data_IF_100115376666
#
_entry.id   IF_100115376666
#
_cell.length_a   1.000
_cell.length_b   1.000
_cell.length_c   1.000
_cell.angle_alpha   90.00
_cell.angle_beta   90.00
_cell.angle_gamma   90.00
#
_symmetry.space_group_name_H-M   'P 1'
#
loop_
_entity.id
_entity.type
_entity.pdbx_description
1 polymer ?
#
# COMPACT_ATOMS: atom_id res chain seq x y z
N UNK A 1 13.02 -22.85 2.86
CA UNK A 1 12.16 -23.94 2.66
C UNK A 1 10.90 -23.72 2.63
N UNK A 2 9.94 -23.04 3.20
CA UNK A 2 8.46 -22.90 3.11
C UNK A 2 7.79 -22.99 1.67
N UNK A 3 8.87 -22.32 1.02
CA UNK A 3 7.79 -22.06 -0.46
C UNK A 3 8.16 -23.66 -1.42
N UNK A 4 9.13 -24.07 -1.09
CA UNK A 4 9.05 -25.54 -1.85
C UNK A 4 7.99 -26.25 -0.92
N UNK A 5 7.94 -26.41 0.30
CA UNK A 5 6.83 -27.03 0.93
C UNK A 5 5.08 -26.56 0.31
N UNK A 6 4.82 -25.54 -0.12
CA UNK A 6 3.40 -24.02 -0.66
C UNK A 6 3.89 -24.62 -1.94
N UNK A 7 4.86 -25.41 -3.00
CA UNK A 7 4.47 -25.68 -3.99
C UNK A 7 4.27 -27.13 -4.30
N UNK A 8 4.61 -27.99 -3.36
CA UNK A 8 4.11 -29.38 -3.42
C UNK A 8 2.90 -29.63 -2.80
N UNK A 9 2.58 -28.69 -1.30
CA UNK A 9 0.82 -28.83 -1.10
C UNK A 9 0.43 -28.46 -1.96
N UNK A 10 0.30 -27.39 -2.55
CA UNK A 10 -0.27 -26.64 -3.76
C UNK A 10 -0.59 -27.87 -5.08
N UNK A 11 0.26 -28.78 -5.52
CA UNK A 11 0.80 -28.98 -6.47
C UNK A 11 -0.78 -30.18 -6.16
N UNK A 12 0.03 -31.22 -5.21
CA UNK A 12 -0.83 -32.49 -4.70
C UNK A 12 -2.13 -31.71 -4.47
N UNK A 13 -2.60 -30.87 -3.88
CA UNK A 13 -3.98 -30.60 -3.26
C UNK A 13 -4.94 -29.90 -4.91
N UNK A 14 -4.08 -29.49 -5.50
CA UNK A 14 -4.75 -28.85 -7.00
C UNK A 14 -4.64 -29.59 -7.88
N UNK A 15 -3.75 -30.81 -8.10
CA UNK A 15 -3.89 -32.31 -8.92
C UNK A 15 -5.22 -32.90 -8.10
N UNK A 16 -5.26 -33.27 -7.14
CA UNK A 16 -6.39 -34.04 -6.21
C UNK A 16 -7.89 -33.32 -6.63
N UNK A 17 -8.26 -32.19 -6.37
CA UNK A 17 -8.94 -31.04 -7.36
C UNK A 17 -9.22 -31.20 -8.64
N UNK A 18 -8.57 -31.23 -9.43
CA UNK A 18 -8.55 -31.38 -10.69
C UNK A 18 -9.10 -32.20 -11.13
N UNK A 19 -8.41 -33.85 -10.40
CA UNK A 19 -8.80 -35.13 -11.01
C UNK A 19 -10.16 -35.26 -10.41
N UNK A 20 -10.58 -34.91 -9.02
CA UNK A 20 -12.10 -35.56 -8.75
C UNK A 20 -13.02 -34.73 -8.79
N UNK A 21 -12.75 -33.23 -9.93
CA UNK A 21 -13.73 -32.12 -9.95
C UNK A 21 -13.60 -32.35 -10.95
N UNK A 22 -12.88 -32.65 -12.60
CA UNK A 22 -12.90 -33.16 -13.03
C UNK A 22 -13.51 -34.55 -13.65
N UNK A 23 -13.71 -35.62 -13.07
CA UNK A 23 -14.19 -36.91 -13.25
C UNK A 23 -15.64 -36.71 -13.09
N UNK A 24 -16.21 -35.73 -11.93
CA UNK A 24 -17.45 -35.41 -11.66
C UNK A 24 -18.34 -34.32 -12.76
N UNK A 25 -17.50 -34.01 -13.39
CA UNK A 25 -18.18 -32.58 -13.85
C UNK A 25 -18.01 -33.15 -15.55
N UNK A 26 -17.10 -34.12 -15.70
CA UNK A 26 -17.00 -34.41 -17.21
C UNK A 26 -18.40 -35.61 -17.14
N UNK A 27 -18.24 -36.77 -16.18
CA UNK A 27 -19.37 -37.23 -16.06
C UNK A 27 -20.51 -36.55 -15.87
N UNK A 28 -21.01 -35.68 -15.28
CA UNK A 28 -22.20 -35.04 -15.72
C UNK A 28 -22.91 -34.34 -17.00
N UNK A 29 -21.69 -33.67 -17.56
CA UNK A 29 -21.66 -32.61 -18.67
C UNK A 29 -21.37 -32.98 -19.94
N UNK A 30 -20.61 -34.33 -20.03
CA UNK A 30 -19.81 -34.92 -21.32
C UNK A 30 -20.39 -36.46 -21.34
N UNK A 31 -20.13 -36.63 -22.58
CA UNK A 31 -20.68 -38.35 -23.09
C UNK A 31 -19.26 -39.36 -22.60
N UNK A 32 -18.25 -38.52 -23.10
CA UNK A 32 -16.78 -39.37 -23.06
C UNK A 32 -15.91 -38.60 -21.83
N UNK A 33 -15.27 -38.89 -20.69
CA UNK A 33 -14.29 -38.67 -20.19
C UNK A 33 -12.80 -38.21 -21.11
N UNK A 34 -11.99 -37.07 -20.78
CA UNK A 34 -10.99 -36.56 -21.07
C UNK A 34 -9.76 -38.20 -21.23
N UNK A 35 -9.18 -38.08 -22.18
CA UNK A 35 -8.15 -39.26 -22.19
C UNK A 35 -6.56 -38.88 -21.33
N UNK A 36 -6.26 -40.06 -20.23
CA UNK A 36 -5.06 -39.62 -19.62
C UNK A 36 -5.54 -38.28 -18.51
N UNK A 37 -6.81 -37.92 -17.70
CA UNK A 37 -6.95 -37.24 -16.76
C UNK A 37 -6.17 -37.11 -15.99
N UNK A 38 -5.36 -38.21 -15.28
CA UNK A 38 -4.54 -37.81 -13.93
C UNK A 38 -3.39 -37.46 -14.46
N UNK A 39 -2.63 -37.73 -15.52
CA UNK A 39 -1.65 -36.83 -16.34
C UNK A 39 -1.86 -35.73 -16.39
N UNK A 40 -3.26 -34.85 -16.74
CA UNK A 40 -3.48 -33.47 -17.14
C UNK A 40 -3.69 -32.84 -15.91
N UNK A 41 -4.40 -33.56 -14.67
CA UNK A 41 -4.70 -32.72 -13.69
C UNK A 41 -3.27 -33.28 -13.02
N UNK A 42 -2.26 -33.40 -13.61
CA UNK A 42 -1.19 -33.28 -12.57
C UNK A 42 -0.28 -32.04 -13.28
N UNK A 43 -0.62 -32.30 -14.49
CA UNK A 43 0.16 -30.85 -15.32
C UNK A 43 -0.86 -29.61 -15.11
N UNK A 44 -1.97 -29.79 -15.00
CA UNK A 44 -3.00 -28.32 -13.96
C UNK A 44 -2.62 -28.01 -13.24
N UNK A 45 -2.49 -29.10 -11.94
CA UNK A 45 -1.75 -28.77 -10.19
C UNK A 45 -0.44 -28.38 -10.46
N UNK A 46 0.41 -28.25 -11.11
CA UNK A 46 1.73 -28.25 -11.40
C UNK A 46 2.19 -26.35 -12.40
N UNK A 47 1.30 -26.52 -13.28
CA UNK A 47 1.30 -25.29 -13.71
C UNK A 47 0.82 -24.27 -12.47
N UNK A 48 -0.44 -24.16 -12.17
CA UNK A 48 -1.35 -23.09 -11.16
C UNK A 48 -0.28 -23.25 -9.98
N UNK A 49 -0.19 -24.44 -9.33
CA UNK A 49 1.10 -24.63 -8.37
C UNK A 49 2.28 -23.51 -8.56
N UNK A 50 2.72 -23.68 -9.56
CA UNK A 50 4.13 -23.29 -9.91
C UNK A 50 3.52 -21.49 -9.97
N UNK A 51 2.92 -21.06 -10.61
CA UNK A 51 2.02 -19.70 -10.54
C UNK A 51 2.12 -19.10 -9.25
N UNK A 52 1.52 -19.72 -8.65
CA UNK A 52 0.83 -19.00 -7.22
C UNK A 52 2.12 -19.38 -6.18
N UNK A 53 2.62 -20.16 -6.56
CA UNK A 53 4.38 -20.36 -5.52
C UNK A 53 4.95 -19.06 -6.14
N UNK A 54 5.39 -18.65 -7.45
CA UNK A 54 5.86 -17.82 -8.01
C UNK A 54 5.53 -16.36 -7.20
N UNK A 55 4.10 -16.27 -7.29
CA UNK A 55 3.16 -14.82 -6.91
C UNK A 55 3.55 -14.75 -5.26
N UNK A 56 3.21 -15.61 -4.75
CA UNK A 56 3.77 -15.74 -3.12
C UNK A 56 4.82 -15.88 -2.69
N UNK A 57 6.03 -16.46 -4.28
CA UNK A 57 7.58 -15.60 -3.30
C UNK A 57 7.98 -14.05 -3.96
N UNK A 58 6.76 -13.61 -5.04
CA UNK A 58 7.01 -11.95 -5.44
C UNK A 58 6.11 -11.33 -3.90
N UNK A 59 5.40 -11.51 -3.39
CA UNK A 59 4.56 -10.97 -2.19
C UNK A 59 5.85 -11.11 -1.48
N UNK A 60 6.15 -11.88 -0.73
CA UNK A 60 7.20 -12.44 0.21
C UNK A 60 8.69 -11.31 0.42
N UNK A 61 8.96 -11.02 -0.92
CA UNK A 61 10.12 -9.95 -1.30
C UNK A 61 9.38 -8.46 -0.95
N UNK A 62 8.35 -8.69 -1.07
CA UNK A 62 7.23 -7.04 -1.37
C UNK A 62 6.24 -6.99 -0.87
N UNK A 63 5.98 -7.40 0.88
CA UNK A 63 4.98 -8.14 1.39
C UNK A 63 3.60 -6.30 0.84
N UNK A 64 2.26 -7.21 0.50
CA UNK A 64 1.15 -6.41 0.23
C UNK A 64 1.68 -5.09 -0.95
N UNK A 65 2.45 -5.46 -1.58
CA UNK A 65 2.68 -4.60 -3.14
C UNK A 65 1.58 -5.52 -4.03
N UNK A 66 1.94 -6.01 -4.29
CA UNK A 66 1.22 -6.97 -5.23
C UNK A 66 0.06 -8.09 -4.93
N UNK A 67 -1.43 -7.33 -4.13
CA UNK A 67 -2.13 -8.23 -3.72
C UNK A 67 -3.28 -8.44 -4.57
N UNK A 68 -4.35 -9.55 -4.49
CA UNK A 68 -5.44 -9.77 -5.40
C UNK A 68 -6.17 -8.66 -5.73
N UNK A 69 -6.84 -8.38 -7.03
CA UNK A 69 -7.51 -7.44 -7.39
C UNK A 69 -8.15 -7.01 -6.53
N UNK A 70 -9.54 -7.47 -5.53
CA UNK A 70 -10.40 -6.90 -4.33
C UNK A 70 -9.15 -6.07 -3.93
N UNK A 71 -8.05 -6.31 -2.98
CA UNK A 71 -7.02 -5.92 -2.34
C UNK A 71 -5.98 -5.09 -2.41
N UNK A 72 -6.08 -4.77 -3.51
CA UNK A 72 -5.12 -4.16 -4.24
C UNK A 72 -4.78 -2.62 -4.14
N UNK A 73 -3.95 -1.61 -3.55
CA UNK A 73 -3.64 -0.44 -3.48
C UNK A 73 -2.38 0.29 -4.47
N UNK A 74 -3.07 0.77 -5.64
CA UNK A 74 -2.38 1.67 -6.29
C UNK A 74 -1.33 2.72 -5.41
N UNK A 75 -1.35 2.59 -4.17
CA UNK A 75 -0.29 3.26 -3.56
C UNK A 75 0.58 2.53 -2.55
N UNK A 76 1.97 2.51 -2.57
CA UNK A 76 2.55 2.52 -1.42
C UNK A 76 2.62 3.46 -0.32
N UNK A 77 2.79 3.01 1.60
CA UNK A 77 2.62 4.05 2.26
C UNK A 77 4.54 4.01 2.90
N UNK A 78 4.95 5.33 2.64
CA UNK A 78 5.80 5.68 3.77
C UNK A 78 5.79 6.55 5.14
N UNK A 79 5.71 6.04 6.13
CA UNK A 79 6.07 6.16 7.22
C UNK A 79 6.98 7.57 7.73
N UNK A 80 5.95 8.61 8.29
CA UNK A 80 7.06 9.68 9.25
C UNK A 80 6.71 9.93 10.45
N UNK A 81 7.97 10.39 11.24
CA UNK A 81 7.73 10.56 12.85
C UNK A 81 7.67 11.61 12.94
N UNK A 82 8.25 12.85 12.12
CA UNK A 82 8.33 14.03 12.34
C UNK A 82 7.67 14.83 10.71
N UNK A 83 7.11 16.60 10.77
CA UNK A 83 7.15 17.08 9.83
C UNK A 83 6.87 18.22 10.48
N UNK A 84 6.58 19.38 9.21
CA UNK A 84 6.70 20.59 9.40
C UNK A 84 5.28 21.47 9.17
N UNK A 85 4.44 21.52 9.87
CA UNK A 85 3.15 22.36 9.41
C UNK A 85 3.10 23.72 9.01
N UNK A 86 2.62 23.81 7.88
CA UNK A 86 2.33 25.73 7.25
C UNK A 86 1.32 25.90 7.92
N UNK A 87 0.67 26.64 9.08
CA UNK A 87 -0.50 27.40 9.39
C UNK A 87 -0.36 29.19 8.53
N UNK A 88 -1.36 29.25 7.99
CA UNK A 88 -2.34 30.25 7.85
C UNK A 88 -2.89 30.96 8.86
N UNK A 89 -1.99 32.19 9.22
CA UNK A 89 -2.61 33.08 10.61
C UNK A 89 -4.27 33.52 9.99
N UNK A 90 -4.70 33.60 10.91
CA UNK A 90 -6.35 34.21 11.15
C UNK A 90 -6.19 35.73 12.20
N UNK A 91 -6.51 36.69 11.47
CA UNK A 91 -7.58 38.01 12.19
C UNK A 91 -8.70 38.19 12.43
N UNK A 92 -9.44 38.13 12.90
CA UNK A 92 -10.86 38.92 12.99
C UNK A 92 -11.45 37.78 11.63
N UNK A 93 -11.30 36.38 11.90
CA UNK A 93 -11.74 35.40 11.07
C UNK A 93 -11.46 35.58 9.20
N UNK A 94 -10.53 36.32 8.88
CA UNK A 94 -9.99 36.39 7.67
C UNK A 94 -8.52 35.91 7.90
N UNK A 95 -7.92 34.92 7.09
CA UNK A 95 -6.21 35.00 6.63
C UNK A 95 -5.59 36.13 6.52
N UNK A 96 -4.68 36.34 7.71
CA UNK A 96 -4.13 37.56 7.43
C UNK A 96 -2.93 37.15 5.80
N UNK A 97 -3.45 38.45 5.45
CA UNK A 97 -2.06 38.59 4.04
C UNK A 97 -0.90 39.31 3.85
N UNK A 98 0.10 38.61 3.30
CA UNK A 98 1.08 39.12 3.05
C UNK A 98 1.16 40.61 1.82
N UNK A 99 1.92 41.16 1.63
CA UNK A 99 2.40 42.66 0.72
C UNK A 99 1.63 42.00 -0.72
N UNK A 100 2.71 41.03 -1.15
CA UNK A 100 2.31 39.33 -2.56
C UNK A 100 0.43 39.12 -2.36
N UNK A 101 0.12 39.75 -1.55
CA UNK A 101 -1.38 39.06 -1.21
C UNK A 101 -1.57 37.41 -0.91
N UNK A 102 -0.66 36.75 -0.89
CA UNK A 102 -0.64 35.60 -0.25
C UNK A 102 -0.82 35.48 1.42
N UNK A 103 -0.96 33.77 1.81
CA UNK A 103 -1.56 33.93 3.17
C UNK A 103 0.17 33.97 3.81
N UNK A 104 0.11 34.53 5.42
CA UNK A 104 0.61 35.02 5.87
C UNK A 104 1.42 33.59 6.80
N UNK A 105 2.12 32.75 6.43
CA UNK A 105 2.69 31.36 6.42
C UNK A 105 3.30 31.59 7.88
N UNK A 106 3.21 30.60 8.71
CA UNK A 106 4.42 30.38 10.32
C UNK A 106 4.87 28.83 9.94
N UNK A 107 5.59 28.47 10.86
CA UNK A 107 6.72 27.15 10.17
C UNK A 107 6.19 26.58 11.83
N UNK A 108 5.53 25.78 11.76
CA UNK A 108 5.81 24.90 12.94
C UNK A 108 6.41 23.18 12.92
N UNK A 109 7.04 23.10 13.66
CA UNK A 109 7.70 21.97 13.98
C UNK A 109 7.09 20.69 14.70
N UNK A 110 6.33 19.72 14.60
CA UNK A 110 5.77 18.60 14.68
C UNK A 110 6.36 16.87 14.99
N UNK A 111 6.56 16.59 15.97
CA UNK A 111 7.09 15.21 16.18
C UNK A 111 5.89 14.37 16.80
N UNK A 112 6.12 12.98 16.41
CA UNK A 112 5.29 11.68 17.33
C UNK A 112 5.60 11.94 18.51
N UNK A 113 4.36 11.87 19.53
CA UNK A 113 3.98 11.53 20.61
C UNK A 113 4.84 9.75 21.09
N UNK A 114 5.23 9.54 22.29
CA UNK A 114 5.68 8.27 22.21
C UNK A 114 4.38 7.85 22.53
N UNK A 115 3.93 6.67 21.98
CA UNK A 115 2.86 6.05 21.67
C UNK A 115 2.75 4.75 20.75
N UNK A 116 3.66 4.88 19.76
CA UNK A 116 3.65 3.92 18.21
C UNK A 116 2.63 4.37 17.48
N UNK A 117 2.36 3.33 16.68
CA UNK A 117 1.17 4.03 15.17
C UNK A 117 -0.11 4.25 16.18
N UNK A 118 -0.18 5.82 15.56
CA UNK A 118 -1.67 6.11 16.22
C UNK A 118 -1.58 7.21 17.01
N UNK A 119 -0.63 7.33 17.25
CA UNK A 119 0.33 8.28 18.42
C UNK A 119 -0.19 9.73 17.95
N UNK A 120 -0.41 10.80 18.80
CA UNK A 120 -0.85 11.84 18.44
C UNK A 120 0.95 13.34 17.58
N UNK A 121 0.36 13.81 17.01
CA UNK A 121 2.07 14.37 16.61
C UNK A 121 1.43 15.86 17.95
N UNK A 122 2.75 16.18 18.69
CA UNK A 122 2.59 17.35 19.38
C UNK A 122 3.69 18.09 18.92
N UNK A 123 3.66 19.28 18.83
CA UNK A 123 4.85 20.85 18.74
C UNK A 123 5.79 21.26 19.37
N UNK A 124 6.97 20.89 18.47
CA UNK A 124 8.09 21.38 19.33
C UNK A 124 8.05 22.11 20.43
N UNK A 125 8.21 21.90 21.25
CA UNK A 125 8.80 23.27 22.33
C UNK A 125 7.36 23.34 23.14
N UNK A 126 6.25 22.74 22.77
CA UNK A 126 4.83 22.75 23.50
C UNK A 126 3.97 21.30 23.53
N UNK A 127 2.86 21.52 24.72
CA UNK A 127 2.64 19.83 24.47
C UNK A 127 1.21 19.90 23.27
N UNK A 128 1.19 20.64 22.82
CA UNK A 128 -0.33 21.35 21.97
C UNK A 128 0.34 19.96 20.66
N UNK A 129 -1.37 19.58 20.77
CA UNK A 129 -1.31 18.34 19.81
C UNK A 129 -2.45 19.06 18.21
N UNK A 130 -1.18 18.55 17.25
CA UNK A 130 -1.46 19.12 15.75
C UNK A 130 -3.09 18.80 15.51
N UNK A 131 -3.53 20.00 15.07
CA UNK A 131 -5.12 20.75 14.51
C UNK A 131 -5.05 21.01 13.28
N UNK A 132 -5.39 20.57 12.70
CA UNK A 132 -5.98 21.13 11.14
C UNK A 132 -6.28 22.67 10.48
N UNK A 133 -7.01 23.04 12.12
CA UNK A 133 -8.06 24.08 11.89
C UNK A 133 -8.05 24.74 13.63
N UNK A 134 -7.89 25.70 13.61
CA UNK A 134 -8.30 26.39 15.04
C UNK A 134 -8.89 27.79 14.42
N UNK A 135 -9.49 28.63 15.76
CA UNK A 135 -9.71 29.88 15.34
C UNK A 135 -8.75 31.05 15.01
N UNK A 136 -7.48 30.53 15.45
CA UNK A 136 -6.09 30.80 14.91
C UNK A 136 -5.59 30.69 13.98
N UNK A 137 -5.84 29.79 12.87
CA UNK A 137 -4.84 28.76 11.87
C UNK A 137 -5.41 28.30 11.18
N UNK A 138 -5.39 27.90 10.09
CA UNK A 138 -5.32 26.81 9.23
C UNK A 138 -4.18 26.07 9.05
N UNK A 139 -4.18 25.12 8.84
CA UNK A 139 -2.72 24.51 8.60
C UNK A 139 -3.15 24.41 7.02
N UNK A 140 -2.44 25.18 6.28
CA UNK A 140 -2.12 25.49 4.45
C UNK A 140 -1.11 24.64 4.04
N UNK A 141 -0.32 23.88 4.72
CA UNK A 141 0.32 22.86 4.09
C UNK A 141 1.54 22.37 5.04
N UNK A 142 1.45 21.19 4.63
CA UNK A 142 2.72 19.89 5.64
C UNK A 142 4.07 20.03 4.85
N UNK A 143 5.24 19.93 5.37
CA UNK A 143 6.39 19.78 4.78
C UNK A 143 6.61 18.26 5.55
N UNK A 144 7.29 17.22 4.73
CA UNK A 144 7.44 16.33 5.18
C UNK A 144 9.05 15.90 4.40
N UNK A 145 9.33 15.18 4.87
CA UNK A 145 11.19 14.46 4.81
C UNK A 145 10.75 13.34 4.61
N UNK A 146 10.56 12.31 3.57
CA UNK A 146 10.73 11.10 3.49
C UNK A 146 12.15 10.56 3.80
N UNK A 147 11.67 9.08 3.63
CA UNK A 147 12.90 8.33 3.98
C UNK A 147 14.02 8.26 2.28
N UNK A 148 13.93 8.59 1.54
CA UNK A 148 14.28 8.80 0.25
C UNK A 148 14.02 10.12 -0.33
N UNK A 149 14.04 11.43 0.16
CA UNK A 149 13.81 12.74 -0.19
C UNK A 149 14.79 13.05 0.47
N UNK A 150 15.70 14.26 -0.22
CA UNK A 150 17.03 15.19 0.13
C UNK A 150 16.52 15.69 1.01
N UNK A 151 15.68 16.49 0.93
CA UNK A 151 14.77 17.62 1.76
C UNK A 151 13.20 17.57 1.94
N UNK A 152 12.58 18.43 3.28
CA UNK A 152 11.36 17.88 3.10
C UNK A 152 10.74 19.19 2.14
N UNK A 153 9.75 17.45 1.41
CA UNK A 153 9.09 18.23 0.25
C UNK A 153 7.70 19.08 0.99
N UNK A 154 7.25 19.76 0.41
CA UNK A 154 5.75 20.94 0.52
C UNK A 154 4.75 19.79 0.30
N UNK A 155 3.93 19.73 0.75
CA UNK A 155 2.57 19.37 0.78
C UNK A 155 1.35 20.42 0.85
N UNK A 156 0.26 20.81 0.05
CA UNK A 156 -0.67 21.54 0.15
C UNK A 156 -1.73 20.90 0.65
N UNK A 157 -2.77 21.68 1.37
CA UNK A 157 -3.82 21.34 1.78
C UNK A 157 -5.02 21.89 0.59
N UNK A 158 -5.62 20.58 0.37
CA UNK A 158 -6.47 20.80 -0.60
C UNK A 158 -8.19 21.33 0.29
N UNK A 159 -8.34 22.26 -0.02
CA UNK A 159 -9.01 23.25 0.17
C UNK A 159 -10.02 24.08 -0.78
N UNK A 160 -11.36 24.02 -0.86
CA UNK A 160 -12.24 24.56 -1.40
C UNK A 160 -12.34 25.83 -1.32
N UNK A 161 -12.80 27.14 -1.89
CA UNK A 161 -13.05 28.33 -2.06
C UNK A 161 -14.47 28.80 -2.30
N UNK A 162 -15.05 29.27 -1.31
CA UNK A 162 -16.56 29.36 -1.20
C UNK A 162 -16.27 30.84 -2.37
N UNK A 163 -17.52 30.61 -3.34
CA UNK A 163 -18.05 31.58 -4.00
C UNK A 163 -18.13 32.89 -3.43
N UNK A 164 -17.15 33.87 -3.53
CA UNK A 164 -17.74 35.22 -3.12
C UNK A 164 -17.13 35.94 -1.99
N UNK A 165 -17.18 34.73 -0.93
CA UNK A 165 -16.49 35.59 0.51
C UNK A 165 -14.74 35.32 0.38
N UNK A 166 -14.63 34.14 -0.46
CA UNK A 166 -13.16 33.58 -0.84
C UNK A 166 -12.64 33.27 1.12
N UNK A 167 -13.69 32.19 1.54
CA UNK A 167 -13.48 31.54 2.81
C UNK A 167 -12.78 30.28 2.30
N UNK A 168 -11.42 29.43 2.40
CA UNK A 168 -11.40 28.85 2.57
C UNK A 168 -11.52 27.53 3.49
N UNK A 169 -12.19 26.36 3.30
CA UNK A 169 -12.60 25.33 3.83
C UNK A 169 -11.92 23.75 3.27
N UNK A 170 -11.55 22.69 4.39
CA UNK A 170 -10.94 22.01 3.30
C UNK A 170 -12.19 20.60 2.95
N UNK A 171 -11.71 20.11 1.83
CA UNK A 171 -12.61 19.39 1.42
C UNK A 171 -12.72 18.24 2.28
N UNK A 172 -13.68 17.10 1.96
CA UNK A 172 -14.36 16.34 3.10
C UNK A 172 -13.19 15.57 2.92
N UNK A 173 -12.59 15.27 2.06
CA UNK A 173 -11.51 13.90 2.10
C UNK A 173 -10.28 14.25 2.94
N UNK A 174 -9.84 16.07 3.73
CA UNK A 174 -9.12 16.70 3.91
C UNK A 174 -7.34 16.06 3.74
N UNK A 175 -7.01 16.51 2.32
CA UNK A 175 -5.67 15.82 1.87
C UNK A 175 -4.83 17.43 2.05
N UNK A 176 -3.16 16.72 2.39
CA UNK A 176 -2.25 17.41 1.57
C UNK A 176 -1.62 16.30 0.58
N UNK A 177 -1.31 17.30 -1.03
CA UNK A 177 -0.83 16.89 -2.28
C UNK A 177 0.59 17.94 -2.12
N UNK A 178 0.77 16.84 -2.69
CA UNK A 178 2.60 17.05 -2.86
C UNK A 178 2.42 18.35 -3.71
N UNK A 179 3.40 19.55 -3.49
CA UNK A 179 3.44 20.38 -4.93
C UNK A 179 4.14 19.99 -6.19
N UNK A 180 3.30 19.50 -7.27
CA UNK A 180 4.02 19.17 -8.59
C UNK A 180 4.18 17.88 -8.13
N UNK A 181 3.68 16.96 -7.64
CA UNK A 181 3.44 15.57 -7.98
C UNK A 181 1.90 14.97 -7.50
N UNK A 182 2.14 13.60 -7.26
CA UNK A 182 0.44 12.57 -7.18
C UNK A 182 0.84 12.12 -5.71
N UNK A 183 2.20 12.71 -4.60
CA UNK A 183 2.40 11.90 -3.32
C UNK A 183 1.38 13.01 -2.44
N UNK A 184 0.64 12.17 -1.26
CA UNK A 184 -0.48 12.82 -0.55
C UNK A 184 -0.04 12.12 1.11
N UNK A 185 -0.72 13.17 2.09
CA UNK A 185 -0.89 12.56 3.19
C UNK A 185 -2.34 13.07 3.46
N UNK A 186 -2.87 11.66 4.22
CA UNK A 186 -4.70 12.02 4.31
C UNK A 186 -4.06 13.04 5.87
N UNK A 187 -5.33 13.74 6.08
CA UNK A 187 -4.95 14.45 8.05
C UNK A 187 -5.70 13.53 8.94
N UNK A 188 -6.48 12.63 8.56
CA UNK A 188 -6.97 11.65 9.48
C UNK A 188 -6.05 10.31 9.47
N UNK A 189 -5.07 10.51 9.10
CA UNK A 189 -3.61 9.77 8.96
C UNK A 189 -2.62 10.16 8.66
N UNK A 190 -2.24 11.06 9.94
CA UNK A 190 -1.03 12.20 10.18
C UNK A 190 0.06 10.79 10.30
N UNK A 191 0.85 11.16 9.36
CA UNK A 191 2.02 10.29 9.64
C UNK A 191 2.45 9.06 8.77
N UNK A 192 1.54 9.37 8.15
CA UNK A 192 1.65 7.82 6.03
C UNK A 192 1.66 8.75 4.97
N UNK A 193 2.50 8.71 4.66
CA UNK A 193 2.98 9.36 3.20
C UNK A 193 2.36 8.08 2.27
N UNK A 194 1.45 8.50 1.39
CA UNK A 194 0.64 7.80 -0.02
C UNK A 194 1.34 7.96 -1.19
N UNK A 195 2.28 7.16 -1.48
CA UNK A 195 3.15 7.84 -2.75
C UNK A 195 2.60 6.84 -3.80
N UNK A 196 2.13 7.04 -4.77
CA UNK A 196 1.46 5.86 -6.02
C UNK A 196 2.46 5.51 -6.60
N UNK A 197 2.14 4.25 -7.34
CA UNK A 197 3.52 3.38 -7.98
C UNK A 197 2.91 2.91 -9.20
N UNK A 198 2.89 3.54 -10.48
CA UNK A 198 2.69 3.16 -11.25
C UNK A 198 3.15 1.45 -12.24
N UNK A 199 4.51 1.16 -11.85
CA UNK A 199 5.06 -0.41 -11.47
C UNK A 199 4.63 -1.23 -11.03
N UNK A 200 4.13 -0.66 -9.02
CA UNK A 200 3.49 -1.75 -8.63
C UNK A 200 2.04 -1.98 -9.21
N UNK A 201 1.76 -1.01 -9.68
CA UNK A 201 -0.04 -1.32 -10.58
C UNK A 201 0.05 -2.05 -11.50
N UNK A 202 1.28 -1.76 -12.64
CA UNK A 202 1.23 -2.58 -13.75
C UNK A 202 1.56 -4.11 -13.17
N UNK A 203 2.30 -4.68 -12.83
CA UNK A 203 2.91 -5.66 -12.02
C UNK A 203 1.72 -6.23 -11.08
N UNK A 204 1.11 -5.78 -10.69
CA UNK A 204 -0.26 -6.29 -9.92
C UNK A 204 -1.40 -6.64 -10.70
N UNK A 205 -1.83 -5.96 -11.82
CA UNK A 205 -2.34 -5.93 -12.62
C UNK A 205 -2.03 -7.35 -13.72
N UNK A 206 -1.10 -7.24 -14.21
CA UNK A 206 -0.25 -8.27 -15.11
C UNK A 206 -0.37 -9.46 -13.67
N UNK A 207 -0.18 -9.72 -13.06
CA UNK A 207 -0.24 -10.81 -11.95
C UNK A 207 -1.73 -11.31 -11.86
N UNK A 208 -3.09 -10.65 -11.61
CA UNK A 208 -4.35 -10.93 -11.81
C UNK A 208 -4.26 -11.52 -12.96
N UNK A 209 -4.24 -10.72 -14.32
CA UNK A 209 -4.59 -10.96 -15.27
C UNK A 209 -3.62 -12.59 -15.89
N UNK A 210 -2.66 -12.84 -15.23
CA UNK A 210 -1.70 -14.04 -15.92
C UNK A 210 -2.93 -15.21 -14.68
N UNK A 211 -3.25 -15.18 -14.03
CA UNK A 211 -3.86 -15.83 -12.98
C UNK A 211 -5.34 -16.42 -13.68
N UNK A 212 -6.12 -15.42 -13.90
CA UNK A 212 -7.06 -15.50 -15.29
C UNK A 212 -6.79 -16.40 -16.10
N UNK A 213 -5.60 -16.30 -17.03
CA UNK A 213 -5.16 -16.70 -17.94
C UNK A 213 -4.77 -18.40 -17.69
N UNK A 214 -4.13 -18.36 -16.64
CA UNK A 214 -3.33 -19.65 -16.08
C UNK A 214 -4.80 -20.63 -15.84
N UNK A 215 -5.68 -20.24 -15.29
CA UNK A 215 -7.19 -21.12 -14.75
C UNK A 215 -8.09 -21.47 -16.20
N UNK A 216 -7.96 -20.34 -17.24
CA UNK A 216 -8.53 -20.87 -18.58
C UNK A 216 -7.39 -21.88 -19.10
N UNK A 217 -6.38 -21.60 -19.37
CA UNK A 217 -5.35 -22.67 -19.84
C UNK A 217 -5.37 -24.28 -19.23
N UNK A 218 -5.55 -24.09 -17.57
CA UNK A 218 -5.54 -25.27 -17.28
C UNK A 218 -6.97 -26.16 -17.76
N UNK A 219 -8.17 -25.36 -17.32
CA UNK A 219 -9.36 -25.51 -17.75
C UNK A 219 -9.62 -25.90 -19.45
N UNK A 220 -9.37 -25.15 -20.25
CA UNK A 220 -9.94 -25.72 -21.96
C UNK A 220 -8.92 -26.38 -22.20
N UNK A 221 -7.07 -25.89 -22.79
CA UNK A 221 -6.55 -26.86 -23.39
C UNK A 221 -5.82 -28.40 -22.77
N UNK A 222 -5.50 -27.95 -21.12
CA UNK A 222 -5.07 -29.41 -20.57
C UNK A 222 -6.32 -30.16 -19.72
N UNK A 223 -7.25 -29.69 -19.34
CA UNK A 223 -8.53 -30.43 -18.78
C UNK A 223 -9.57 -30.64 -20.16
N UNK A 224 -9.20 -29.87 -21.48
CA UNK A 224 -10.25 -29.75 -22.31
C UNK A 224 -11.46 -30.19 -22.07
N UNK A 225 -12.35 -29.18 -21.21
CA UNK A 225 -13.29 -28.96 -21.14
C UNK A 225 -13.79 -28.07 -22.39
N UNK A 226 -15.23 -27.86 -22.85
CA UNK A 226 -15.70 -27.24 -23.57
C UNK A 226 -15.51 -25.53 -23.14
N UNK A 227 -15.55 -24.53 -24.62
CA UNK A 227 -14.77 -23.26 -23.91
C UNK A 227 -15.79 -22.58 -22.91
N UNK A 228 -17.15 -22.69 -23.33
CA UNK A 228 -18.24 -21.87 -22.42
C UNK A 228 -17.85 -22.38 -20.75
N UNK A 229 -17.42 -24.26 -20.72
CA UNK A 229 -17.69 -24.49 -19.18
C UNK A 229 -16.48 -24.23 -18.89
N UNK A 230 -14.96 -24.50 -19.82
CA UNK A 230 -13.80 -23.68 -19.06
C UNK A 230 -14.07 -22.40 -18.48
N UNK A 231 -14.38 -21.62 -19.63
CA UNK A 231 -14.70 -20.18 -18.43
C UNK A 231 -15.68 -19.84 -17.93
N UNK A 232 -16.47 -20.70 -17.15
CA UNK A 232 -17.18 -20.63 -16.30
C UNK A 232 -16.39 -21.15 -14.94
N UNK A 233 -15.67 -22.32 -15.32
CA UNK A 233 -14.63 -22.62 -13.95
C UNK A 233 -13.69 -22.00 -13.77
N UNK A 234 -12.76 -21.05 -14.78
CA UNK A 234 -12.07 -20.31 -14.44
C UNK A 234 -12.31 -18.86 -13.72
N UNK A 235 -13.63 -18.41 -13.89
CA UNK A 235 -14.47 -17.31 -13.27
C UNK A 235 -14.37 -17.77 -11.74
N UNK A 236 -15.09 -18.96 -11.66
CA UNK A 236 -14.78 -19.66 -10.21
C UNK A 236 -13.87 -19.76 -9.58
N UNK A 237 -12.76 -20.80 -10.03
CA UNK A 237 -11.31 -20.68 -9.79
C UNK A 237 -10.67 -19.68 -9.25
N UNK A 238 -10.49 -18.67 -10.42
CA UNK A 238 -9.87 -17.13 -10.03
C UNK A 238 -10.61 -16.73 -8.65
N UNK A 239 -11.77 -16.38 -8.74
CA UNK A 239 -12.71 -16.05 -7.34
C UNK A 239 -12.50 -16.70 -6.56
N UNK A 240 -12.34 -18.04 -6.41
CA UNK A 240 -11.72 -18.86 -4.87
C UNK A 240 -10.64 -18.62 -4.72
N UNK A 241 -9.20 -18.72 -5.43
CA UNK A 241 -8.07 -18.36 -5.26
C UNK A 241 -7.99 -16.52 -4.96
N UNK A 242 -8.45 -15.62 -5.36
CA UNK A 242 -8.35 -14.27 -4.62
C UNK A 242 -8.66 -14.65 -3.24
N UNK A 243 -10.00 -14.85 -3.14
CA UNK A 243 -10.80 -14.91 -1.35
C UNK A 243 -10.28 -15.87 -0.65
N UNK A 244 -9.55 -17.36 -0.50
CA UNK A 244 -9.82 -17.68 -0.33
C UNK A 244 -8.67 -18.09 -0.07
N UNK A 245 -7.72 -18.57 -1.22
CA UNK A 245 -6.57 -19.71 -1.31
C UNK A 245 -5.24 -18.39 -0.75
N UNK A 246 -5.22 -16.89 -2.22
CA UNK A 246 -4.13 -16.21 -1.76
C UNK A 246 -4.21 -15.65 -0.28
N UNK A 247 -4.91 -14.86 0.24
CA UNK A 247 -4.94 -14.22 1.32
C UNK A 247 -4.36 -15.19 2.40
N UNK A 248 -4.73 -16.75 2.32
CA UNK A 248 -4.09 -17.37 2.81
C UNK A 248 -2.43 -17.81 3.08
N UNK A 249 -2.04 -17.72 1.53
CA UNK A 249 -1.04 -18.29 1.45
C UNK A 249 -0.17 -16.34 1.91
N UNK A 250 -0.47 -15.15 1.54
CA UNK A 250 0.21 -14.45 2.22
C UNK A 250 0.20 -14.13 3.76
N UNK A 251 -0.69 -14.57 3.96
CA UNK A 251 -0.67 -14.49 5.82
C UNK A 251 0.64 -15.31 6.38
N UNK A 252 0.65 -16.77 5.74
CA UNK A 252 1.48 -17.47 5.93
C UNK A 252 3.51 -17.63 5.40
N UNK A 253 3.12 -16.74 4.42
CA UNK A 253 4.52 -16.54 3.88
C UNK A 253 4.97 -14.81 3.74
N UNK A 254 4.47 -14.21 4.39
CA UNK A 254 4.62 -12.47 4.54
C UNK A 254 5.69 -12.83 6.05
N UNK A 255 6.97 -12.15 5.70
CA UNK A 255 7.62 -11.57 6.99
C UNK A 255 6.84 -11.28 8.36
N UNK A 256 7.22 -11.18 9.30
CA UNK A 256 6.73 -10.60 10.40
C UNK A 256 6.74 -8.66 11.00
N UNK A 257 6.13 -8.27 10.41
CA UNK A 257 6.13 -6.38 10.18
C UNK A 257 7.42 -5.99 10.99
N UNK A 258 8.49 -5.30 10.68
CA UNK A 258 9.81 -5.12 11.51
C UNK A 258 9.30 -3.72 12.61
N UNK A 259 9.62 -4.35 13.56
CA UNK A 259 9.13 -3.39 14.51
C UNK A 259 9.81 -2.05 14.15
N UNK A 260 8.28 -1.21 14.14
CA UNK A 260 8.52 0.44 13.51
C UNK A 260 10.52 0.92 14.28
N UNK A 261 10.87 1.33 13.53
CA UNK A 261 12.24 2.04 13.37
C UNK A 261 12.16 2.81 14.70
N UNK A 262 13.31 2.52 15.63
CA UNK A 262 13.33 3.50 16.97
C UNK A 262 13.30 4.94 16.29
N UNK A 263 12.55 6.03 16.62
CA UNK A 263 12.68 7.31 16.60
C UNK A 263 13.97 7.77 16.14
N UNK A 264 14.58 7.85 15.26
CA UNK A 264 15.81 9.08 14.78
C UNK A 264 15.60 10.13 15.22
N UNK A 265 15.67 10.69 16.31
CA UNK A 265 15.62 11.98 16.79
C UNK A 265 16.53 12.84 15.92
N UNK A 266 16.51 14.09 15.87
CA UNK A 266 16.76 15.39 14.89
C UNK A 266 17.60 15.74 15.83
N UNK A 267 18.89 15.57 15.32
CA UNK A 267 19.99 16.37 16.17
C UNK A 267 19.78 17.42 16.25
N UNK A 268 19.27 17.76 17.02
CA UNK A 268 19.03 19.49 17.00
C UNK A 268 20.90 20.01 17.39
N UNK A 269 21.40 20.37 17.12
CA UNK A 269 22.81 21.23 17.26
C UNK A 269 22.72 22.01 18.43
N UNK A 270 22.68 21.69 19.75
CA UNK A 270 22.67 22.90 20.49
C UNK A 270 23.44 24.44 20.22
N UNK A 271 24.39 24.28 19.37
CA UNK A 271 25.10 25.26 19.11
C UNK A 271 25.19 26.65 17.71
N UNK A 272 24.70 26.28 16.64
CA UNK A 272 24.84 26.98 15.81
C UNK A 272 23.32 26.47 14.77
N UNK A 273 22.92 28.27 14.71
CA UNK A 273 21.73 28.48 13.94
C UNK A 273 21.57 28.41 12.40
N UNK A 274 22.40 27.53 11.95
CA UNK A 274 23.15 26.70 10.83
C UNK A 274 22.59 25.03 10.63
N UNK A 275 22.03 24.65 9.37
CA UNK A 275 21.78 23.23 9.45
C UNK A 275 22.72 22.72 8.72
N UNK A 276 24.04 21.67 9.54
CA UNK A 276 25.15 21.36 9.03
C UNK A 276 24.45 19.58 9.12
N UNK A 277 24.95 19.10 7.91
CA UNK A 277 24.33 17.27 7.79
C UNK A 277 24.48 16.37 8.54
N UNK A 278 24.04 15.48 8.48
CA UNK A 278 23.57 14.42 9.27
C UNK A 278 24.98 13.59 9.35
N UNK A 279 25.03 13.64 10.59
CA UNK A 279 26.17 12.52 11.60
C UNK A 279 25.57 11.56 12.04
N UNK A 280 25.67 10.20 10.90
CA UNK A 280 25.18 8.83 10.99
C UNK A 280 25.61 8.58 12.27
N UNK A 281 25.50 8.31 13.40
CA UNK A 281 25.60 7.37 14.81
C UNK A 281 26.31 5.85 14.14
N UNK A 282 27.69 5.73 14.23
CA UNK A 282 27.96 4.51 13.99
C UNK A 282 27.62 3.63 15.62
N UNK A 283 26.65 2.64 14.79
CA UNK A 283 26.69 1.62 15.98
C UNK A 283 28.05 0.69 16.50
N UNK A 284 28.58 0.84 17.80
CA UNK A 284 29.66 0.46 17.80
C UNK A 284 29.38 -1.08 18.81
N UNK A 285 29.47 -1.92 17.53
CA UNK A 285 29.75 -3.37 17.66
C UNK A 285 30.54 -3.46 19.02
N UNK A 286 30.30 -4.46 20.07
CA UNK A 286 31.11 -4.39 21.06
C UNK A 286 30.72 -6.35 20.70
N UNK A 287 31.73 -6.95 20.52
CA UNK A 287 32.43 -8.62 20.37
C UNK A 287 31.54 -9.42 21.44
#
# INVERSE_FOLDING_TARGET
>A
MTLLLVFALLTVGLTALFLGGTIVAQSYMYQEAAPRLPLRALVGGLLLGGFLTLWTSIDKNRPGQYETFFNFSAYSTAEFTEFEAVRWTTVGGKFKTEADGKESETVVKFKRSAGGKGASFMEEGTNETFKTNTGAYMTGAIRVKAANDPEPVRYNAKVQESPGTKTKTYTTERQFVEVNGDRYVNANQMGTLFVPSTKTLFVALLLNISLLLMWLVVTWPVLRFAFAHALGFTVVGTLVTMFALMPLLFKYNRPEPKPAPEATAWVTDPGNGIPTGQIARAAKITG
#
